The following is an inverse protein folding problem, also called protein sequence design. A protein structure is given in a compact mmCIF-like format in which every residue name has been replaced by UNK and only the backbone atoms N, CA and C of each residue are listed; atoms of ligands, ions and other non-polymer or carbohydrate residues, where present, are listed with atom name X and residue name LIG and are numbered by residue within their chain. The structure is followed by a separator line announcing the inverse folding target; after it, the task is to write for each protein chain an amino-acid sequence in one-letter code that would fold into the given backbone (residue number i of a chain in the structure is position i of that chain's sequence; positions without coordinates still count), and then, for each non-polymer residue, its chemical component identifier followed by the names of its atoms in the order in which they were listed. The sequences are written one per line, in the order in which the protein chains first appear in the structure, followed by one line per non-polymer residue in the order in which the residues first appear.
data_IF_318848350768
#
_entry.id   IF_318848350768
#
_cell.length_a   1.000
_cell.length_b   1.000
_cell.length_c   1.000
_cell.angle_alpha   90.00
_cell.angle_beta   90.00
_cell.angle_gamma   90.00
#
_symmetry.space_group_name_H-M   'P 1'
#
loop_
_entity.id
_entity.type
_entity.pdbx_description
1 polymer ?
#
# COMPACT_ATOMS: atom_id res chain seq x y z
N UNK A 1 -16.61 -18.84 10.32
CA UNK A 1 -16.04 -17.89 9.13
C UNK A 1 -15.20 -17.18 9.75
N UNK A 2 -13.68 -17.70 9.57
CA UNK A 2 -12.32 -16.23 10.43
C UNK A 2 -12.61 -15.45 9.18
N UNK A 3 -13.22 -14.18 9.54
CA UNK A 3 -12.74 -12.91 8.59
C UNK A 3 -11.52 -12.58 9.22
N UNK A 4 -10.43 -12.45 8.29
CA UNK A 4 -9.16 -11.72 8.86
C UNK A 4 -9.84 -10.94 8.68
N UNK A 5 -9.34 -9.78 9.53
CA UNK A 5 -10.20 -8.53 9.57
C UNK A 5 -9.60 -7.61 8.23
N UNK A 6 -9.87 -7.52 6.63
CA UNK A 6 -9.72 -6.52 6.21
C UNK A 6 -10.07 -4.84 6.65
N UNK A 7 -11.50 -5.49 7.57
CA UNK A 7 -11.60 -3.71 8.69
C UNK A 7 -12.42 -4.85 9.80
N UNK A 8 -12.03 -4.36 10.74
CA UNK A 8 -12.95 -4.50 12.33
C UNK A 8 -12.14 -5.65 13.34
N UNK A 9 -12.07 -4.76 14.44
CA UNK A 9 -11.34 -5.25 15.15
C UNK A 9 -9.86 -5.23 15.95
N UNK A 10 -8.98 -6.43 15.25
CA UNK A 10 -7.82 -6.60 15.79
C UNK A 10 -7.03 -5.69 14.99
N UNK A 11 -7.34 -4.82 14.55
CA UNK A 11 -6.52 -3.75 13.92
C UNK A 11 -6.38 -2.35 14.57
N UNK A 12 -7.44 -1.72 15.71
CA UNK A 12 -7.23 -1.02 16.39
C UNK A 12 -5.89 -1.59 17.78
N UNK A 13 -6.13 -2.34 18.23
CA UNK A 13 -4.90 -3.23 19.16
C UNK A 13 -3.48 -3.73 18.34
N UNK A 14 -3.67 -3.59 17.13
CA UNK A 14 -2.51 -4.06 16.48
C UNK A 14 -1.62 -2.35 16.25
N UNK A 15 -2.44 -1.66 15.81
CA UNK A 15 -1.68 -0.23 15.84
C UNK A 15 -1.42 0.19 16.89
N UNK A 16 -2.23 0.24 17.90
CA UNK A 16 -2.28 0.29 19.72
C UNK A 16 -1.00 -0.14 19.95
N UNK A 17 -0.87 -1.22 19.81
CA UNK A 17 0.80 -2.32 20.05
C UNK A 17 1.88 -1.82 19.76
N UNK A 18 1.89 -1.64 18.43
CA UNK A 18 2.84 -0.80 17.39
C UNK A 18 3.52 0.43 18.13
N UNK A 19 2.19 0.83 18.58
CA UNK A 19 2.39 2.51 19.14
C UNK A 19 2.88 2.10 20.47
N UNK A 20 2.03 1.75 21.70
CA UNK A 20 2.60 1.21 22.78
C UNK A 20 3.57 0.75 23.39
N UNK A 21 4.60 0.38 22.82
CA UNK A 21 6.24 0.09 22.35
C UNK A 21 6.97 1.86 22.53
N UNK A 22 5.61 2.62 21.91
CA UNK A 22 5.95 4.34 21.98
C UNK A 22 5.09 4.98 23.41
N UNK A 23 5.56 6.37 23.42
CA UNK A 23 5.01 6.89 24.23
C UNK A 23 3.91 7.11 24.17
N UNK A 24 2.60 7.21 25.17
CA UNK A 24 1.13 7.01 24.81
C UNK A 24 0.34 8.24 24.32
N UNK A 25 0.98 9.59 24.28
CA UNK A 25 0.61 10.70 23.49
C UNK A 25 0.76 9.95 22.00
N UNK A 26 1.21 9.45 21.78
CA UNK A 26 1.82 9.22 20.04
C UNK A 26 0.59 8.02 19.59
N UNK A 27 0.34 6.96 20.90
CA UNK A 27 -1.16 6.14 20.86
C UNK A 27 -1.71 7.18 20.26
N UNK A 28 -2.62 7.66 21.57
CA UNK A 28 -3.64 8.66 21.65
C UNK A 28 -3.98 9.36 20.28
N UNK A 29 -3.08 9.89 19.72
CA UNK A 29 -3.28 10.75 18.67
C UNK A 29 -3.29 10.16 17.47
N UNK A 30 -2.86 8.80 17.19
CA UNK A 30 -2.99 8.37 16.37
C UNK A 30 -4.76 7.32 16.02
N UNK A 31 -4.80 6.89 17.33
CA UNK A 31 -6.22 6.09 17.69
C UNK A 31 -7.14 7.54 17.74
N UNK A 32 -7.18 8.65 17.89
CA UNK A 32 -8.01 10.00 17.87
C UNK A 32 -8.05 10.33 16.20
N UNK A 33 -7.31 9.91 15.64
CA UNK A 33 -6.41 10.17 14.39
C UNK A 33 -7.44 9.01 13.30
N UNK A 34 -7.75 8.01 14.04
CA UNK A 34 -8.47 7.16 13.12
C UNK A 34 -10.07 7.06 12.91
N UNK A 35 -9.96 7.79 14.50
CA UNK A 35 -11.72 7.68 14.80
C UNK A 35 -12.38 9.00 14.17
N UNK A 36 -11.36 10.06 14.18
CA UNK A 36 -11.46 10.82 13.11
C UNK A 36 -11.91 10.81 11.31
N UNK A 37 -11.02 9.77 11.40
CA UNK A 37 -10.62 9.51 9.83
C UNK A 37 -12.57 8.36 9.73
N UNK A 38 -12.65 7.67 10.21
CA UNK A 38 -13.53 7.05 10.28
C UNK A 38 -15.41 7.65 10.24
N UNK A 39 -15.09 8.88 10.81
CA UNK A 39 -16.19 9.85 11.18
C UNK A 39 -16.33 10.81 10.37
N UNK A 40 -15.42 11.69 10.14
CA UNK A 40 -14.99 12.86 9.20
C UNK A 40 -13.85 12.61 8.41
N UNK A 41 -13.65 12.01 7.08
CA UNK A 41 -12.54 11.78 6.54
C UNK A 41 -11.82 12.90 6.09
N UNK A 42 -13.15 14.17 5.65
CA UNK A 42 -12.24 15.21 4.85
C UNK A 42 -11.78 16.30 5.97
N UNK A 43 -11.88 15.88 7.40
CA UNK A 43 -11.60 16.55 8.53
C UNK A 43 -10.46 15.90 8.74
N UNK A 44 -9.90 14.62 9.04
CA UNK A 44 -9.05 13.97 8.75
C UNK A 44 -7.67 14.11 8.06
N UNK A 45 -8.30 14.56 6.62
CA UNK A 45 -7.15 14.83 5.40
C UNK A 45 -6.50 16.20 5.89
N UNK A 46 -7.12 17.17 6.23
CA UNK A 46 -6.91 18.25 7.00
C UNK A 46 -6.09 18.19 7.94
N UNK A 47 -6.27 17.46 8.64
CA UNK A 47 -4.64 17.14 9.91
C UNK A 47 -4.00 16.32 9.80
N UNK A 48 -4.19 15.88 9.07
CA UNK A 48 -3.17 14.51 8.86
C UNK A 48 -1.81 15.04 8.75
N UNK A 49 -1.49 16.03 8.42
CA UNK A 49 0.07 16.51 8.46
C UNK A 49 0.40 17.11 10.09
N UNK A 50 -0.42 17.43 10.78
CA UNK A 50 -0.30 17.52 12.05
C UNK A 50 -0.54 16.87 13.15
N UNK A 51 -1.30 15.47 12.58
CA UNK A 51 -1.46 14.13 13.15
C UNK A 51 -0.08 13.67 13.43
N UNK A 52 0.57 13.59 11.81
CA UNK A 52 1.81 13.14 11.58
C UNK A 52 3.35 13.95 12.32
N UNK A 53 3.20 15.15 12.82
CA UNK A 53 4.36 15.70 13.65
C UNK A 53 3.87 15.16 14.81
N UNK A 54 2.72 15.39 15.70
CA UNK A 54 2.44 14.80 16.93
C UNK A 54 3.20 13.43 17.11
N UNK A 55 2.59 12.62 16.29
CA UNK A 55 3.10 11.28 16.39
C UNK A 55 4.67 11.44 16.55
N UNK A 56 5.51 12.35 15.47
CA UNK A 56 7.04 12.31 15.40
C UNK A 56 7.74 12.89 16.51
N UNK A 57 6.99 13.77 17.20
CA UNK A 57 7.22 14.53 17.91
C UNK A 57 6.87 13.93 19.47
N UNK A 58 6.25 13.03 19.85
CA UNK A 58 5.91 11.73 20.85
C UNK A 58 7.29 11.51 21.29
N UNK A 59 8.07 10.75 20.74
CA UNK A 59 9.69 10.50 21.08
C UNK A 59 10.66 11.88 21.58
N UNK A 60 10.76 11.18 22.76
CA UNK A 60 12.09 12.56 23.30
C UNK A 60 13.17 12.42 22.78
N UNK A 61 13.70 11.30 22.40
CA UNK A 61 14.82 10.75 22.04
C UNK A 61 14.82 10.94 20.01
N UNK A 62 13.82 11.93 19.65
CA UNK A 62 13.97 12.16 17.76
C UNK A 62 14.92 12.55 17.87
N UNK A 63 15.52 13.59 17.80
CA UNK A 63 16.79 14.09 17.04
C UNK A 63 17.59 13.25 16.88
N UNK A 64 18.18 12.21 18.27
CA UNK A 64 18.88 11.50 17.81
C UNK A 64 18.87 9.77 17.15
N UNK A 65 17.60 9.32 17.05
CA UNK A 65 16.97 8.36 16.23
C UNK A 65 17.06 9.01 14.51
N UNK A 66 16.56 10.78 14.55
CA UNK A 66 16.50 10.67 12.81
C UNK A 66 17.67 11.35 12.21
N UNK A 67 18.56 11.31 13.50
CA UNK A 67 19.90 11.31 12.86
C UNK A 67 20.51 10.42 12.35
N UNK A 68 20.25 9.33 13.12
CA UNK A 68 21.22 7.67 12.71
C UNK A 68 20.21 6.99 11.55
N UNK A 69 18.72 7.47 11.81
CA UNK A 69 18.10 6.34 10.50
C UNK A 69 18.00 7.69 9.69
N UNK A 70 18.67 9.04 9.72
CA UNK A 70 18.58 9.94 8.77
C UNK A 70 16.34 10.07 7.88
N UNK A 71 16.03 10.25 8.62
CA UNK A 71 14.63 10.50 8.65
C UNK A 71 14.09 10.00 9.85
N UNK A 72 12.73 10.49 9.81
CA UNK A 72 11.51 9.66 11.13
C UNK A 72 11.53 8.19 10.98
N UNK A 73 11.68 7.30 12.01
CA UNK A 73 11.71 6.03 11.96
C UNK A 73 10.12 5.46 11.16
N UNK A 74 10.31 4.77 10.36
CA UNK A 74 9.17 4.10 9.46
C UNK A 74 7.72 3.28 10.72
N UNK A 75 9.02 2.92 11.78
CA UNK A 75 7.90 2.30 13.05
C UNK A 75 6.75 3.17 13.42
N UNK A 76 7.29 4.50 13.50
CA UNK A 76 6.22 5.44 13.70
C UNK A 76 5.65 6.39 12.84
N UNK A 77 5.97 6.36 11.90
CA UNK A 77 4.93 7.03 10.47
C UNK A 77 4.20 6.45 9.97
N UNK A 78 4.54 5.09 9.38
CA UNK A 78 4.32 3.89 9.06
C UNK A 78 2.76 4.28 9.14
N UNK A 79 2.01 3.69 10.58
CA UNK A 79 0.71 3.36 11.03
C UNK A 79 0.32 4.47 10.86
N UNK A 80 0.28 5.97 10.45
CA UNK A 80 -0.48 7.39 9.56
C UNK A 80 -0.52 6.98 8.13
N UNK A 81 0.31 6.50 7.80
CA UNK A 81 0.13 6.14 6.48
C UNK A 81 -1.09 4.80 5.89
N UNK A 82 -0.76 4.02 6.77
CA UNK A 82 -1.55 2.88 7.43
C UNK A 82 -3.20 3.15 7.64
N UNK A 83 -3.28 4.19 8.31
CA UNK A 83 -4.63 5.05 8.66
C UNK A 83 -5.23 5.53 7.38
N UNK A 84 -4.31 6.02 6.60
CA UNK A 84 -4.71 6.80 5.27
C UNK A 84 -5.06 5.87 4.13
N UNK A 85 -4.76 4.55 4.02
CA UNK A 85 -4.50 3.69 3.08
C UNK A 85 -6.00 2.94 4.04
N UNK A 86 -6.85 2.96 5.06
CA UNK A 86 -7.68 2.95 5.28
C UNK A 86 -9.02 3.19 4.95
N UNK A 87 -8.87 4.68 5.37
CA UNK A 87 -10.04 5.93 4.60
C UNK A 87 -9.88 5.79 2.78
N UNK A 88 -8.81 5.64 2.86
CA UNK A 88 -8.72 5.76 1.12
C UNK A 88 -9.63 5.17 -0.16
N UNK A 89 -10.34 3.89 -0.14
CA UNK A 89 -11.21 3.35 -0.41
C UNK A 89 -12.69 4.25 -0.51
N UNK A 90 -12.93 4.52 0.67
CA UNK A 90 -14.14 5.35 0.78
C UNK A 90 -14.24 6.59 0.56
N UNK A 91 -13.15 7.60 -0.20
CA UNK A 91 -13.55 8.79 -0.93
C UNK A 91 -13.24 8.69 -2.08
N UNK A 92 -13.90 9.63 -2.37
CA UNK A 92 -14.16 10.16 -3.93
C UNK A 92 -12.98 10.47 -4.56
N UNK A 93 -12.82 10.28 -5.91
CA UNK A 93 -11.88 10.83 -6.74
C UNK A 93 -11.25 12.01 -6.40
N UNK A 94 -11.78 12.91 -6.31
CA UNK A 94 -10.59 14.27 -5.71
C UNK A 94 -10.24 14.32 -4.27
N UNK A 95 -11.19 14.11 -3.33
CA UNK A 95 -10.77 13.44 -2.06
C UNK A 95 -9.46 12.56 -1.69
N UNK A 96 -9.30 11.70 -2.75
CA UNK A 96 -8.13 10.73 -2.65
C UNK A 96 -7.14 11.50 -3.39
N UNK A 97 -7.31 12.63 -4.50
CA UNK A 97 -6.41 13.51 -4.99
C UNK A 97 -5.30 14.16 -3.37
N UNK A 98 -6.17 14.67 -3.01
CA UNK A 98 -5.87 15.62 -2.15
C UNK A 98 -5.21 14.51 -1.00
N UNK A 99 -5.38 13.40 -0.59
CA UNK A 99 -5.20 12.25 0.40
C UNK A 99 -3.69 11.60 -0.43
N UNK A 100 -3.41 12.13 -1.49
CA UNK A 100 -2.20 10.55 -2.25
C UNK A 100 -1.25 12.64 -1.90
N UNK A 101 -1.70 13.51 -2.37
CA UNK A 101 -0.81 14.80 -2.16
C UNK A 101 -0.06 15.30 -0.56
N UNK A 102 -0.73 14.90 0.35
CA UNK A 102 -0.76 14.93 1.43
C UNK A 102 0.59 13.61 1.70
N UNK A 103 0.34 12.34 1.43
CA UNK A 103 0.86 11.08 1.47
C UNK A 103 2.30 11.82 0.47
N UNK A 104 2.30 11.72 -0.39
CA UNK A 104 3.90 12.58 -1.56
C UNK A 104 4.51 13.31 -0.62
N UNK A 105 3.65 14.77 -0.09
CA UNK A 105 4.68 15.91 0.46
C UNK A 105 5.31 14.90 1.82
N UNK A 106 4.75 14.41 2.30
CA UNK A 106 5.37 13.33 3.45
C UNK A 106 6.50 12.87 2.90
N UNK A 107 6.15 11.69 2.30
CA UNK A 107 7.19 10.54 1.59
C UNK A 107 8.28 11.47 1.05
N UNK A 108 8.63 12.86 0.58
CA UNK A 108 9.06 13.53 -0.40
C UNK A 108 9.99 14.13 0.33
N UNK A 109 9.81 14.25 1.92
CA UNK A 109 10.32 15.01 3.04
C UNK A 109 11.49 14.09 3.76
N UNK A 110 11.15 12.64 2.85
CA UNK A 110 12.16 11.66 3.42
C UNK A 110 12.91 11.37 2.96
N UNK A 111 14.09 10.46 3.39
CA UNK A 111 15.57 9.68 2.16
C UNK A 111 14.51 8.61 1.44
N UNK A 112 15.00 8.26 0.51
CA UNK A 112 14.14 7.63 -0.54
C UNK A 112 14.10 6.06 0.26
N UNK A 113 15.00 5.25 0.68
CA UNK A 113 14.81 3.99 1.35
C UNK A 113 14.02 4.32 2.24
N UNK A 114 13.60 5.54 3.45
CA UNK A 114 12.71 5.44 4.70
C UNK A 114 11.45 5.52 4.09
N UNK A 115 11.12 6.20 2.71
CA UNK A 115 9.36 6.45 2.19
C UNK A 115 9.21 5.20 1.63
N UNK A 116 10.45 3.96 1.21
CA UNK A 116 10.18 2.88 0.41
C UNK A 116 9.77 1.83 1.87
N UNK A 117 10.43 1.83 3.04
CA UNK A 117 9.87 1.27 4.32
C UNK A 117 8.95 1.55 4.82
N UNK A 118 8.58 3.17 4.39
CA UNK A 118 6.97 3.60 4.85
C UNK A 118 5.56 3.02 3.87
N UNK A 119 5.96 3.37 2.89
CA UNK A 119 4.99 2.25 1.66
C UNK A 119 5.10 0.89 1.50
N UNK A 120 6.07 0.18 1.93
CA UNK A 120 6.22 -1.48 2.64
C UNK A 120 4.84 -1.43 3.80
N UNK A 121 4.63 -0.82 4.55
CA UNK A 121 3.89 -0.77 5.45
C UNK A 121 2.45 -0.31 5.12
N UNK A 122 1.92 0.24 3.75
CA UNK A 122 0.88 0.24 2.91
C UNK A 122 0.23 -1.17 2.90
N UNK A 123 -1.20 -1.22 3.47
CA UNK A 123 -2.02 -2.21 3.19
C UNK A 123 -3.21 -2.20 2.06
N UNK A 124 -3.60 -1.22 1.87
CA UNK A 124 -4.62 -0.72 1.22
C UNK A 124 -3.83 -0.47 -0.51
N UNK A 125 -4.17 -1.29 -1.38
CA UNK A 125 -3.70 -1.48 -3.16
C UNK A 125 -3.53 -0.06 -3.62
N UNK A 126 -5.07 0.08 -3.36
CA UNK A 126 -5.19 2.11 -4.57
C UNK A 126 -3.82 3.24 -3.73
N UNK A 127 -4.08 2.72 -2.76
CA UNK A 127 -3.16 4.37 -1.90
C UNK A 127 -1.65 3.99 -2.32
N UNK A 128 -1.29 2.29 -2.61
CA UNK A 128 0.45 2.25 -3.00
C UNK A 128 0.34 2.11 -3.97
N UNK A 129 -0.43 2.21 -5.13
CA UNK A 129 -0.70 1.67 -6.78
C UNK A 129 -0.46 3.49 -6.80
N UNK A 130 -1.38 3.98 -6.50
CA UNK A 130 -1.70 5.96 -6.79
C UNK A 130 -0.01 6.94 -6.13
N UNK A 131 0.79 6.56 -5.29
CA UNK A 131 2.13 6.36 -4.68
C UNK A 131 2.94 6.04 -5.72
N UNK A 132 3.12 4.67 -5.91
CA UNK A 132 4.18 4.08 -6.62
C UNK A 132 3.65 5.04 -8.25
N UNK A 133 2.32 4.91 -8.99
CA UNK A 133 2.71 5.68 -10.91
C UNK A 133 2.77 7.30 -10.53
N UNK A 134 2.45 7.58 -9.27
CA UNK A 134 3.24 8.92 -9.02
C UNK A 134 4.46 9.61 -8.96
N UNK A 135 5.22 8.27 -8.25
CA UNK A 135 6.83 8.55 -7.57
C UNK A 135 7.28 6.82 -7.43
N UNK A 136 7.75 6.45 -8.70
CA UNK A 136 7.74 4.88 -8.93
C UNK A 136 9.20 4.95 -7.66
N UNK A 137 10.15 5.78 -7.75
CA UNK A 137 11.21 5.88 -6.70
C UNK A 137 10.88 5.03 -5.64
N UNK A 138 9.94 5.43 -5.34
CA UNK A 138 8.78 4.80 -3.60
C UNK A 138 8.37 3.24 -4.20
N UNK A 139 8.53 2.53 -5.12
CA UNK A 139 8.22 1.26 -4.58
C UNK A 139 9.21 -0.05 -3.97
N UNK A 140 8.83 -0.37 -2.59
CA UNK A 140 9.72 -1.37 -1.91
C UNK A 140 9.85 -2.65 -2.35
N UNK A 141 9.36 -2.84 -3.50
CA UNK A 141 8.95 -4.08 -4.05
C UNK A 141 8.05 -5.50 -3.23
N UNK A 142 8.56 -6.51 -3.94
CA UNK A 142 7.62 -7.58 -3.51
C UNK A 142 8.51 -8.73 -2.64
N UNK A 143 10.01 -8.10 -2.79
CA UNK A 143 10.83 -9.28 -2.49
C UNK A 143 10.49 -10.38 -1.11
N UNK A 144 10.05 -9.51 0.17
CA UNK A 144 9.45 -10.19 1.13
C UNK A 144 8.71 -11.36 1.01
N UNK A 145 7.34 -10.66 0.06
CA UNK A 145 6.27 -11.38 0.22
C UNK A 145 6.63 -12.74 -1.43
N UNK A 146 7.59 -12.28 -2.26
CA UNK A 146 7.85 -13.42 -3.21
C UNK A 146 9.03 -14.77 -2.16
N UNK A 147 9.79 -14.06 -1.40
CA UNK A 147 10.64 -15.01 -0.17
C UNK A 147 9.62 -16.04 0.39
N UNK A 148 8.52 -15.79 1.13
CA UNK A 148 7.81 -16.00 1.76
C UNK A 148 6.93 -17.02 1.12
N UNK A 149 6.26 -16.91 -0.15
CA UNK A 149 5.47 -17.91 -1.21
C UNK A 149 6.67 -18.78 -1.74
N UNK A 150 8.02 -18.47 -2.10
CA UNK A 150 8.77 -19.38 -2.27
C UNK A 150 8.46 -20.29 -0.76
N UNK A 151 8.96 -20.31 0.27
CA UNK A 151 9.60 -21.01 1.47
C UNK A 151 8.08 -21.96 1.89
N UNK A 152 6.88 -21.51 1.37
CA UNK A 152 5.83 -22.18 2.10
C UNK A 152 5.01 -21.96 0.64
N UNK A 153 5.44 -23.37 0.23
CA UNK A 153 4.84 -23.90 -0.96
C UNK A 153 2.81 -24.48 -1.26
N UNK A 154 2.34 -24.81 0.22
CA UNK A 154 1.62 -25.02 0.81
C UNK A 154 0.37 -24.47 1.59
N UNK A 155 -0.79 -23.85 1.29
CA UNK A 155 -1.78 -22.80 2.32
C UNK A 155 -1.53 -23.19 3.55
N UNK A 156 -1.47 -24.24 4.28
CA UNK A 156 -1.82 -24.67 5.43
C UNK A 156 -0.15 -24.17 6.28
N UNK A 157 0.75 -24.24 5.73
CA UNK A 157 2.50 -23.61 5.60
C UNK A 157 2.14 -22.35 5.60
N UNK A 158 1.26 -21.46 4.47
CA UNK A 158 1.62 -20.01 4.36
C UNK A 158 1.18 -19.59 5.15
N UNK A 159 -0.68 -20.02 5.90
CA UNK A 159 -0.90 -18.84 6.41
C UNK A 159 -0.38 -18.58 7.82
N UNK A 160 -0.39 -19.17 8.42
CA UNK A 160 0.20 -18.46 9.74
C UNK A 160 1.39 -17.65 9.45
N UNK A 161 1.94 -17.27 8.66
CA UNK A 161 3.31 -16.71 8.26
C UNK A 161 2.54 -15.22 7.30
N UNK A 162 1.13 -14.98 7.01
CA UNK A 162 0.33 -13.92 6.41
C UNK A 162 0.75 -12.53 6.95
N UNK A 163 0.92 -12.48 8.06
CA UNK A 163 0.89 -11.11 8.99
C UNK A 163 2.61 -10.24 9.00
N UNK A 164 3.54 -11.35 8.38
CA UNK A 164 5.02 -10.91 8.47
C UNK A 164 4.94 -9.90 7.30
N UNK A 165 4.21 -9.71 6.34
CA UNK A 165 4.10 -9.20 5.51
C UNK A 165 3.28 -8.44 4.94
N UNK A 166 2.62 -7.09 4.77
CA UNK A 166 1.42 -6.74 3.64
C UNK A 166 1.00 -7.17 2.86
N UNK A 167 -0.03 -7.41 3.13
CA UNK A 167 -1.39 -8.30 2.74
C UNK A 167 -1.39 -8.01 1.15
N UNK A 168 -1.39 -6.87 0.58
CA UNK A 168 -0.77 -6.46 -0.60
C UNK A 168 -0.14 -6.86 -1.75
N UNK A 169 1.36 -6.48 -0.87
CA UNK A 169 2.57 -6.91 -1.31
C UNK A 169 2.50 -8.51 -1.70
N UNK A 170 1.63 -9.56 -0.70
CA UNK A 170 1.27 -11.01 -0.80
C UNK A 170 0.66 -10.90 -1.91
N UNK A 171 -0.77 -10.02 -2.11
CA UNK A 171 -1.47 -10.04 -3.11
C UNK A 171 -1.06 -10.17 -4.33
N UNK A 172 -0.01 -9.00 -4.42
CA UNK A 172 0.56 -8.61 -5.82
C UNK A 172 1.42 -9.46 -6.44
N UNK A 173 2.11 -10.15 -5.32
CA UNK A 173 3.10 -11.40 -5.91
C UNK A 173 2.64 -12.62 -6.10
N UNK A 174 1.38 -13.00 -5.91
CA UNK A 174 0.52 -13.89 -6.18
C UNK A 174 -0.13 -13.84 -7.66
N UNK A 175 -0.39 -12.67 -8.16
CA UNK A 175 -0.73 -12.49 -9.39
C UNK A 175 0.60 -12.18 -10.21
N UNK A 176 1.73 -12.73 -10.39
CA UNK A 176 2.76 -12.89 -11.16
C UNK A 176 3.47 -14.24 -11.35
N UNK A 177 3.33 -14.07 -12.97
CA UNK A 177 2.77 -15.91 -12.96
C UNK A 177 4.12 -17.10 -13.02
N UNK A 178 4.84 -16.80 -12.00
CA UNK A 178 5.71 -17.54 -11.02
C UNK A 178 6.11 -17.87 -10.03
N UNK A 179 5.13 -17.31 -9.36
CA UNK A 179 5.17 -17.13 -7.88
C UNK A 179 4.40 -17.56 -6.66
N UNK A 180 3.46 -18.70 -7.08
CA UNK A 180 2.66 -19.04 -6.44
C UNK A 180 2.17 -19.75 -6.97
N UNK A 181 1.83 -21.23 -6.47
CA UNK A 181 0.76 -22.53 -7.17
C UNK A 181 -0.65 -21.86 -7.09
N UNK A 182 -1.53 -23.04 -8.16
CA UNK A 182 -2.73 -22.37 -8.73
C UNK A 182 -3.61 -22.64 -7.01
N UNK A 183 -3.54 -23.66 -6.52
CA UNK A 183 -3.68 -24.13 -5.23
C UNK A 183 -3.79 -22.74 -4.52
N UNK A 184 -2.85 -22.33 -4.16
CA UNK A 184 -2.66 -20.85 -2.77
C UNK A 184 -2.90 -19.79 -3.60
N UNK A 185 -2.70 -19.81 -4.75
CA UNK A 185 -3.57 -18.57 -5.33
C UNK A 185 -4.95 -18.53 -5.52
N UNK A 186 -5.54 -19.49 -5.23
CA UNK A 186 -7.14 -19.85 -5.48
C UNK A 186 -7.62 -19.65 -4.44
N UNK A 187 -7.12 -20.22 -3.39
CA UNK A 187 -7.73 -20.21 -1.69
C UNK A 187 -7.20 -18.65 -1.69
N UNK A 188 -6.24 -17.88 -1.23
CA UNK A 188 -6.38 -16.50 -1.46
C UNK A 188 -7.48 -16.08 -2.11
N UNK A 189 -7.20 -15.75 -3.40
CA UNK A 189 -8.54 -15.12 -4.17
C UNK A 189 -10.13 -14.86 -3.08
N UNK A 190 -9.82 -16.49 -3.08
CA UNK A 190 -11.02 -17.15 -2.32
C UNK A 190 -11.58 -16.56 -1.12
N UNK A 191 -10.68 -16.51 0.03
CA UNK A 191 -10.47 -15.89 1.27
C UNK A 191 -10.37 -14.31 1.25
N UNK A 192 -9.72 -13.50 0.44
CA UNK A 192 -9.67 -12.63 0.24
C UNK A 192 -10.12 -11.18 -1.32
N UNK A 193 -11.16 -11.69 -1.63
CA UNK A 193 -11.81 -11.43 -2.82
C UNK A 193 -11.42 -9.64 -3.10
N UNK A 194 -12.21 -8.87 -2.12
CA UNK A 194 -12.20 -7.06 -2.03
C UNK A 194 -10.20 -6.71 -2.45
N UNK A 195 -9.27 -7.59 -1.69
CA UNK A 195 -8.02 -6.93 -1.65
C UNK A 195 -7.62 -7.61 -2.88
N UNK A 196 -7.69 -8.65 -3.64
CA UNK A 196 -7.76 -9.09 -4.79
C UNK A 196 -8.11 -8.18 -5.50
N UNK A 197 -9.12 -7.37 -6.08
CA UNK A 197 -9.96 -7.02 -7.05
C UNK A 197 -9.35 -5.56 -6.85
N UNK A 198 -8.88 -5.01 -5.66
CA UNK A 198 -8.15 -3.66 -5.22
C UNK A 198 -6.72 -4.01 -5.96
N UNK A 199 -6.11 -5.03 -5.94
CA UNK A 199 -4.73 -5.22 -6.31
C UNK A 199 -4.66 -5.84 -7.92
N UNK A 200 -5.61 -6.07 -8.24
CA UNK A 200 -6.07 -5.61 -10.05
C UNK A 200 -6.13 -4.14 -9.93
N UNK A 201 -6.93 -3.58 -9.58
CA UNK A 201 -6.86 -2.34 -9.83
C UNK A 201 -5.33 -1.52 -9.74
N UNK A 202 -4.52 -1.46 -9.39
CA UNK A 202 -3.29 -1.55 -8.62
C UNK A 202 -2.51 -2.32 -10.11
N UNK A 203 -2.47 -3.23 -10.55
CA UNK A 203 -1.62 -3.84 -11.55
C UNK A 203 -1.94 -3.38 -12.89
N UNK A 204 -3.54 -2.84 -12.94
CA UNK A 204 -3.90 -1.79 -14.06
C UNK A 204 -3.41 -0.99 -14.43
N UNK A 205 -3.43 -0.16 -12.90
CA UNK A 205 -2.69 1.49 -12.91
C UNK A 205 -0.92 1.47 -13.09
N UNK A 206 -0.32 0.18 -12.85
CA UNK A 206 1.08 -0.36 -13.24
C UNK A 206 1.50 -0.37 -14.65
N UNK A 207 0.23 -1.35 -15.30
CA UNK A 207 -0.02 -1.97 -16.70
C UNK A 207 0.09 -0.61 -17.83
N UNK A 208 -0.79 0.53 -17.18
CA UNK A 208 -1.04 1.62 -18.24
C UNK A 208 0.27 2.54 -18.04
N UNK A 209 0.60 2.92 -16.85
CA UNK A 209 1.43 3.97 -16.54
C UNK A 209 3.16 3.41 -17.01
N UNK A 210 3.46 2.37 -16.95
CA UNK A 210 4.77 1.77 -17.54
C UNK A 210 4.53 1.67 -19.19
N UNK A 211 3.38 1.39 -19.39
CA UNK A 211 2.91 1.23 -21.36
C UNK A 211 3.27 3.05 -21.93
N UNK A 212 2.51 3.68 -20.91
CA UNK A 212 2.19 5.01 -21.19
C UNK A 212 3.92 5.81 -21.48
N UNK A 213 5.13 5.19 -20.56
CA UNK A 213 6.46 5.83 -20.18
C UNK A 213 7.06 5.15 -21.52
N UNK A 214 6.73 3.58 -21.70
CA UNK A 214 7.70 3.12 -23.00
C UNK A 214 7.21 3.81 -24.11
N UNK A 215 5.68 4.06 -23.98
CA UNK A 215 5.39 4.80 -25.32
C UNK A 215 6.44 6.33 -25.47
N UNK A 216 6.44 6.80 -25.08
CA UNK A 216 6.69 8.36 -24.56
C UNK A 216 8.72 8.15 -24.71
N UNK A 217 8.67 7.19 -23.85
CA UNK A 217 10.62 7.32 -24.20
C UNK A 217 11.13 5.90 -25.19
N UNK A 218 10.55 5.17 -25.69
CA UNK A 218 11.28 4.04 -26.92
C UNK A 218 10.02 3.88 -28.03
N UNK A 219 9.19 5.11 -28.13
CA UNK A 219 8.20 4.83 -29.27
C UNK A 219 7.39 3.83 -29.42
N UNK A 220 7.38 2.62 -29.04
CA UNK A 220 6.79 1.61 -28.58
C UNK A 220 5.37 2.05 -28.94
N UNK A 221 4.00 1.18 -29.47
CA UNK A 221 2.86 1.17 -29.68
C UNK A 221 2.32 1.02 -28.46
N UNK A 222 1.15 2.19 -28.08
CA UNK A 222 0.80 1.76 -25.99
C UNK A 222 0.10 0.44 -26.47
N UNK A 223 -0.33 -0.04 -27.08
CA UNK A 223 -1.19 -1.10 -27.58
C UNK A 223 -0.18 -2.34 -27.18
N UNK A 224 1.14 -2.60 -27.43
CA UNK A 224 2.21 -3.41 -27.85
C UNK A 224 3.01 -3.15 -25.90
N UNK A 225 3.40 -2.06 -25.88
CA UNK A 225 3.67 -1.67 -24.13
C UNK A 225 2.70 -2.43 -23.57
N UNK A 226 1.16 -2.28 -23.61
CA UNK A 226 0.27 -2.51 -22.49
C UNK A 226 0.63 -4.47 -22.65
N UNK A 227 0.99 -4.95 -23.89
CA UNK A 227 0.49 -6.39 -23.72
C UNK A 227 2.04 -6.71 -23.24
N UNK A 228 3.07 -6.19 -23.49
CA UNK A 228 4.36 -6.30 -22.94
C UNK A 228 4.47 -6.55 -20.88
N UNK A 229 3.63 -5.44 -20.97
CA UNK A 229 3.67 -5.06 -19.32
C UNK A 229 2.84 -6.40 -18.51
N UNK A 230 1.53 -6.55 -19.65
CA UNK A 230 0.82 -7.81 -18.96
C UNK A 230 1.51 -9.24 -18.67
N UNK A 231 2.91 -9.62 -19.81
CA UNK A 231 3.28 -10.74 -19.62
C UNK A 231 4.22 -11.08 -18.40
N UNK A 232 4.16 -10.18 -17.14
CA UNK A 232 4.79 -10.50 -15.76
C UNK A 232 3.64 -11.07 -14.95
N UNK A 233 2.41 -11.10 -15.35
CA UNK A 233 1.29 -11.62 -14.64
C UNK A 233 0.83 -12.33 -14.94
N UNK A 234 -0.06 -13.83 -14.02
CA UNK A 234 -0.89 -14.99 -15.02
C UNK A 234 -1.89 -14.51 -15.90
N UNK A 235 -1.85 -15.59 -16.89
CA UNK A 235 -2.27 -14.97 -17.87
C UNK A 235 -4.41 -14.98 -17.46
N UNK A 236 -4.94 -15.53 -16.91
CA UNK A 236 -6.28 -16.01 -15.86
C UNK A 236 -6.31 -14.51 -15.62
N UNK A 237 -5.69 -13.39 -15.89
CA UNK A 237 -6.06 -12.80 -15.09
C UNK A 237 -6.11 -11.33 -15.61
N UNK A 238 -5.47 -11.56 -16.92
CA UNK A 238 -5.03 -10.56 -18.22
C UNK A 238 -6.18 -10.03 -18.59
N UNK A 239 -7.99 -10.18 -18.96
CA UNK A 239 -8.68 -9.42 -19.71
C UNK A 239 -9.57 -8.58 -18.17
N UNK A 240 -9.17 -9.17 -17.03
CA UNK A 240 -9.59 -8.51 -15.83
C UNK A 240 -8.42 -7.31 -15.52
N UNK A 241 -7.45 -7.23 -15.51
CA UNK A 241 -6.26 -6.19 -16.29
C UNK A 241 -7.22 -4.99 -17.10
N UNK A 242 -6.98 -5.75 -18.20
CA UNK A 242 -7.61 -5.14 -19.62
C UNK A 242 -8.92 -4.18 -18.95
N UNK A 243 -9.59 -4.96 -18.82
CA UNK A 243 -11.28 -4.29 -18.13
C UNK A 243 -10.90 -2.84 -17.11
N UNK A 244 -9.94 -3.15 -16.00
CA UNK A 244 -9.90 -2.30 -15.04
C UNK A 244 -9.04 -0.94 -15.06
N UNK A 245 -7.84 -1.24 -16.86
CA UNK A 245 -7.66 -0.43 -17.57
C UNK A 245 -7.98 0.63 -17.95
N UNK A 246 -9.87 0.15 -18.50
CA UNK A 246 -10.65 1.32 -18.72
C UNK A 246 -11.88 1.79 -18.09
N UNK A 247 -11.67 1.36 -16.63
CA UNK A 247 -12.31 1.96 -15.63
C UNK A 247 -11.20 2.96 -15.02
N UNK A 248 -10.40 3.35 -15.25
CA UNK A 248 -9.13 3.98 -14.46
C UNK A 248 -9.44 4.86 -13.28
N UNK A 249 -9.59 3.69 -12.08
CA UNK A 249 -9.90 4.23 -11.10
C UNK A 249 -8.19 4.29 -9.86
N UNK A 250 -7.48 4.58 -10.84
CA UNK A 250 -6.23 5.06 -10.05
C UNK A 250 -6.28 6.90 -10.07
N UNK A 251 -5.43 6.95 -9.49
CA UNK A 251 -4.98 8.54 -9.26
C UNK A 251 -3.29 8.90 -10.01
N UNK A 252 -3.19 9.11 -11.18
CA UNK A 252 -2.22 10.01 -11.94
C UNK A 252 -2.36 11.40 -11.62
N UNK A 253 -1.23 11.94 -11.11
CA UNK A 253 -0.94 13.69 -10.75
C UNK A 253 -0.87 13.96 -11.79
N UNK A 254 -1.01 15.01 -12.76
CA UNK A 254 -0.58 15.87 -13.83
C UNK A 254 0.81 16.38 -13.26
N UNK A 255 1.54 15.80 -14.22
CA UNK A 255 3.05 16.50 -14.20
C UNK A 255 3.58 17.56 -15.01
#
# INVERSE_FOLDING_TARGET
MIEFPLFGEPWDSKIASELKGFNTQATSTASFYHDLAKTSPTTALQRFSSALEVVRNANPNRALVEAIATGPNPDWTGPMLKIMGHIYPNLDKDTRKIALVKSLNFLDSLRCGVAQENVAHVTEPWLVADIIINRWIYNPGYVQAAELLKKYGAWTELYPHLESTSPFWICFAMILKDRASNEVRDRFFQLFPKLADRTLDAAAGFTETYAKMDHKKQGVPLDVAREHNLQDYCWEIHDQIRKKISEEKWIALET
#
